data_IF_543307122216
#
_entry.id   IF_543307122216
#
_cell.length_a   1.000
_cell.length_b   1.000
_cell.length_c   1.000
_cell.angle_alpha   90.00
_cell.angle_beta   90.00
_cell.angle_gamma   90.00
#
_symmetry.space_group_name_H-M   'P 1'
#
loop_
_entity.id
_entity.type
_entity.pdbx_description
1 polymer ?
#
# COMPACT_ATOMS: atom_id res chain seq x y z
N UNK A 1 -1.67 11.61 -15.46
CA UNK A 1 -1.70 12.18 -16.43
C UNK A 1 -1.12 11.56 -17.63
N UNK A 2 -0.83 9.91 -17.56
CA UNK A 2 0.09 9.08 -18.10
C UNK A 2 0.07 8.33 -19.21
N UNK A 3 -1.46 8.60 -20.03
CA UNK A 3 -2.16 7.53 -21.11
C UNK A 3 -1.37 8.03 -22.91
N UNK A 4 -0.85 9.61 -22.59
CA UNK A 4 -0.75 9.89 -24.09
C UNK A 4 0.02 9.34 -24.49
N UNK A 5 0.89 8.39 -24.65
CA UNK A 5 2.23 7.64 -25.39
C UNK A 5 1.88 6.23 -25.93
N UNK A 6 0.23 5.88 -24.89
CA UNK A 6 0.15 4.70 -25.47
C UNK A 6 -0.42 4.34 -27.03
N UNK A 7 -0.58 3.50 -27.90
CA UNK A 7 -1.26 3.33 -28.83
C UNK A 7 -2.73 2.71 -28.44
N UNK A 8 -3.98 3.56 -29.75
CA UNK A 8 -5.24 2.61 -29.04
C UNK A 8 -5.45 1.23 -28.61
N UNK A 9 -4.68 0.29 -29.41
CA UNK A 9 -4.67 -1.01 -29.19
C UNK A 9 -3.93 -1.24 -27.59
N UNK A 10 -2.61 -0.91 -27.22
CA UNK A 10 -2.06 -1.21 -25.62
C UNK A 10 -2.94 -0.52 -25.02
N UNK A 11 -3.61 0.71 -24.82
CA UNK A 11 -4.98 1.38 -24.01
C UNK A 11 -5.93 0.30 -24.23
N UNK A 12 -6.74 -0.55 -25.01
CA UNK A 12 -7.47 -1.82 -25.06
C UNK A 12 -7.46 -2.53 -24.15
N UNK A 13 -5.53 -3.21 -24.50
CA UNK A 13 -5.01 -4.53 -23.93
C UNK A 13 -4.73 -4.06 -22.17
N UNK A 14 -4.52 -2.56 -21.99
CA UNK A 14 -4.07 -2.54 -20.34
C UNK A 14 -5.98 -2.74 -19.98
N UNK A 15 -6.83 -2.08 -20.18
CA UNK A 15 -8.23 -2.31 -19.60
C UNK A 15 -8.81 -3.83 -19.60
N UNK A 16 -8.19 -4.80 -20.92
CA UNK A 16 -8.49 -6.25 -20.37
C UNK A 16 -7.93 -6.78 -19.74
N UNK A 17 -6.62 -6.43 -19.57
CA UNK A 17 -5.40 -6.59 -18.48
C UNK A 17 -6.13 -6.40 -17.18
N UNK A 18 -6.56 -5.43 -16.90
CA UNK A 18 -7.08 -4.78 -15.52
C UNK A 18 -8.25 -5.53 -15.38
N UNK A 19 -9.12 -5.68 -15.87
CA UNK A 19 -10.26 -6.85 -15.73
C UNK A 19 -10.01 -8.16 -15.58
N UNK A 20 -8.93 -8.29 -15.34
CA UNK A 20 -8.12 -9.71 -15.14
C UNK A 20 -8.28 -10.67 -16.63
N UNK A 21 -8.61 -10.64 -17.63
CA UNK A 21 -8.87 -11.01 -18.97
C UNK A 21 -7.06 -11.89 -19.28
N UNK A 22 -7.00 -13.24 -19.92
CA UNK A 22 -5.81 -13.78 -19.77
C UNK A 22 -5.24 -12.80 -21.36
N UNK A 23 -3.56 -13.36 -21.14
CA UNK A 23 -3.18 -12.54 -22.13
C UNK A 23 -2.98 -13.34 -23.70
N UNK A 24 -3.66 -14.49 -23.88
CA UNK A 24 -3.50 -14.96 -24.92
C UNK A 24 -5.41 -14.79 -25.45
N UNK A 25 -6.19 -14.58 -24.79
CA UNK A 25 -7.55 -14.26 -25.00
C UNK A 25 -7.42 -12.46 -25.56
N UNK A 26 -6.67 -11.76 -24.49
CA UNK A 26 -6.65 -10.05 -24.99
C UNK A 26 -5.64 -10.39 -26.88
N UNK A 27 -5.02 -11.68 -27.08
CA UNK A 27 -4.09 -11.50 -27.81
C UNK A 27 -5.09 -11.67 -29.41
N UNK A 28 -6.28 -12.17 -29.30
CA UNK A 28 -7.27 -13.05 -30.25
C UNK A 28 -7.68 -12.07 -30.13
N UNK A 29 -8.31 -11.22 -29.12
CA UNK A 29 -9.86 -10.35 -29.15
C UNK A 29 -9.20 -9.12 -30.03
N UNK A 30 -7.96 -9.00 -29.55
CA UNK A 30 -7.12 -7.36 -30.57
C UNK A 30 -6.87 -7.95 -32.08
N UNK A 31 -6.30 -9.64 -32.15
CA UNK A 31 -6.31 -9.81 -33.64
C UNK A 31 -4.36 -9.17 -33.53
N UNK A 32 -3.87 -9.53 -32.80
CA UNK A 32 -1.93 -9.31 -32.36
C UNK A 32 -1.61 -10.61 -31.93
N UNK A 33 -0.25 -10.59 -32.47
CA UNK A 33 0.33 -11.64 -31.65
C UNK A 33 0.61 -12.12 -29.83
N UNK A 34 0.78 -12.88 -29.60
CA UNK A 34 0.92 -13.02 -28.16
C UNK A 34 2.42 -12.74 -27.60
N UNK A 35 2.93 -13.23 -28.49
CA UNK A 35 4.54 -12.08 -28.45
C UNK A 35 4.74 -10.73 -28.37
N UNK A 36 4.00 -10.18 -29.34
CA UNK A 36 3.27 -8.31 -29.27
C UNK A 36 3.01 -8.22 -27.95
N UNK A 37 2.20 -8.76 -27.05
CA UNK A 37 1.73 -8.26 -25.74
C UNK A 37 2.17 -8.58 -25.22
N UNK A 38 3.87 -9.96 -24.72
CA UNK A 38 4.67 -9.86 -24.35
C UNK A 38 6.03 -8.80 -24.70
N UNK A 39 5.91 -8.45 -25.67
CA UNK A 39 6.94 -7.06 -26.15
C UNK A 39 6.13 -5.86 -24.85
N UNK A 40 5.14 -5.63 -25.12
CA UNK A 40 4.71 -4.76 -24.16
C UNK A 40 4.78 -4.21 -22.81
N UNK A 41 4.70 -5.84 -22.58
CA UNK A 41 4.96 -5.71 -20.75
C UNK A 41 6.21 -5.73 -20.29
N UNK A 42 7.10 -5.58 -21.49
CA UNK A 42 8.72 -5.10 -21.26
C UNK A 42 8.72 -3.55 -20.95
N UNK A 43 7.52 -2.84 -21.76
CA UNK A 43 7.70 -1.46 -21.50
C UNK A 43 7.29 -1.00 -20.18
N UNK A 44 7.68 -0.01 -19.81
CA UNK A 44 7.33 0.30 -18.25
C UNK A 44 6.72 1.24 -18.55
N UNK A 45 5.86 2.34 -19.59
CA UNK A 45 4.95 3.30 -19.97
C UNK A 45 3.38 1.67 -20.18
N UNK A 46 3.62 0.75 -20.49
CA UNK A 46 2.34 -0.18 -20.48
C UNK A 46 2.40 -0.85 -19.52
N UNK A 47 3.35 -1.18 -18.16
CA UNK A 47 3.14 -1.71 -17.05
C UNK A 47 2.58 -0.49 -16.56
N UNK A 48 3.08 0.79 -15.90
CA UNK A 48 2.53 1.77 -15.57
C UNK A 48 0.84 2.23 -15.79
N UNK A 49 0.58 1.75 -17.00
CA UNK A 49 -0.28 2.03 -16.74
C UNK A 49 -1.51 1.08 -16.64
N UNK A 50 -1.02 -0.33 -16.85
CA UNK A 50 -1.79 -1.74 -16.18
C UNK A 50 -1.95 -1.41 -14.49
N UNK A 51 -1.08 -0.80 -13.86
CA UNK A 51 -1.21 -0.92 -12.46
C UNK A 51 -2.10 0.42 -12.24
N UNK A 52 -1.68 1.68 -13.13
CA UNK A 52 -2.85 2.89 -12.71
C UNK A 52 -4.54 2.10 -13.00
N UNK A 53 -4.55 1.42 -14.19
CA UNK A 53 -5.98 1.02 -14.18
C UNK A 53 -6.38 -0.03 -13.20
N UNK A 54 -5.59 -1.13 -12.53
CA UNK A 54 -6.11 -1.65 -11.80
C UNK A 54 -6.39 -1.21 -10.15
N UNK A 55 -5.14 -0.39 -9.78
CA UNK A 55 -5.37 0.77 -8.74
C UNK A 55 -6.91 1.40 -9.38
N UNK A 56 -7.06 2.19 -10.26
CA UNK A 56 -8.42 2.64 -10.33
C UNK A 56 -9.65 1.69 -10.32
N UNK A 57 -10.01 0.52 -10.62
CA UNK A 57 -10.62 -0.57 -10.60
C UNK A 57 -10.85 -0.59 -9.33
N UNK A 58 -9.97 -0.59 -8.63
CA UNK A 58 -9.83 -1.49 -7.05
C UNK A 58 -10.33 -0.10 -6.10
N UNK A 59 -9.60 0.92 -6.63
CA UNK A 59 -10.59 2.59 -5.99
C UNK A 59 -11.50 2.12 -6.10
N UNK A 60 -12.65 2.50 -7.37
CA UNK A 60 -14.04 2.10 -7.85
C UNK A 60 -14.45 0.76 -6.87
N UNK A 61 -14.09 -0.10 -7.06
CA UNK A 61 -14.51 -1.28 -6.30
C UNK A 61 -14.55 -1.19 -4.47
N UNK A 62 -13.55 -0.41 -3.86
CA UNK A 62 -13.55 -0.15 -2.49
C UNK A 62 -14.70 1.52 -2.40
N UNK A 63 -15.11 1.84 -3.62
CA UNK A 63 -15.86 3.25 -3.14
C UNK A 63 -17.21 2.41 -2.88
N UNK A 64 -17.61 1.58 -4.17
CA UNK A 64 -18.50 0.71 -3.90
C UNK A 64 -19.44 -0.05 -2.70
N UNK A 65 -18.34 -0.85 -2.10
CA UNK A 65 -18.47 -1.55 -0.89
C UNK A 65 -18.37 -0.81 0.05
N UNK A 66 -17.54 0.84 0.27
CA UNK A 66 -18.22 1.04 1.17
C UNK A 66 -19.55 1.81 1.10
N UNK A 67 -20.20 2.08 -0.20
CA UNK A 67 -21.52 2.69 0.00
C UNK A 67 -22.20 1.52 0.33
N UNK A 68 -22.23 0.72 -0.28
CA UNK A 68 -22.84 -0.87 -0.01
C UNK A 68 -22.67 -1.33 1.23
N UNK A 69 -21.87 -1.01 2.76
CA UNK A 69 -21.70 -1.01 3.77
C UNK A 69 -22.76 0.24 4.38
N UNK A 70 -23.06 1.40 4.04
CA UNK A 70 -24.01 2.74 4.21
C UNK A 70 -25.28 1.86 4.23
N UNK A 71 -25.32 1.34 3.49
CA UNK A 71 -26.68 0.40 2.67
C UNK A 71 -27.22 -0.12 3.70
N UNK A 72 -26.22 -1.23 3.74
CA UNK A 72 -26.21 -2.57 4.59
C UNK A 72 -26.73 -1.89 6.44
N UNK A 73 -25.99 -1.04 6.94
CA UNK A 73 -25.73 -1.21 8.04
C UNK A 73 -27.42 0.13 8.02
N UNK A 74 -27.91 0.66 7.58
CA UNK A 74 -29.17 1.49 7.31
C UNK A 74 -30.30 0.42 7.12
N UNK A 75 -29.97 -0.74 6.66
CA UNK A 75 -31.26 -1.95 6.49
C UNK A 75 -31.38 -2.43 7.71
N UNK A 76 -30.10 -2.66 8.51
CA UNK A 76 -30.05 -2.94 9.74
C UNK A 76 -30.77 -2.36 10.94
N UNK A 77 -30.78 -1.04 10.67
CA UNK A 77 -31.59 -0.17 11.73
C UNK A 77 -32.58 -0.33 11.52
N UNK A 78 -33.46 -0.53 9.90
CA UNK A 78 -34.90 -0.95 9.62
C UNK A 78 -35.25 -2.18 10.60
N UNK A 79 -34.21 -2.67 10.21
CA UNK A 79 -34.86 -4.03 11.30
C UNK A 79 -34.66 -4.20 12.19
N UNK A 80 -34.29 -3.26 13.62
CA UNK A 80 -34.44 -3.08 14.61
C UNK A 80 -35.84 -3.19 14.93
N UNK A 81 -36.86 -2.14 14.25
CA UNK A 81 -37.93 -2.34 14.31
C UNK A 81 -39.17 -3.68 13.54
N UNK A 82 -38.49 -4.06 13.32
CA UNK A 82 -39.25 -5.57 13.57
C UNK A 82 -40.07 -6.27 14.35
N UNK A 83 -41.22 -6.53 13.93
CA UNK A 83 -41.83 -6.85 14.61
C UNK A 83 -41.38 -8.61 15.27
N UNK A 84 -41.12 -9.53 14.30
CA UNK A 84 -40.26 -10.53 14.71
C UNK A 84 -39.19 -10.04 15.74
N UNK A 85 -39.01 -10.79 16.86
CA UNK A 85 -38.11 -10.83 18.08
C UNK A 85 -36.56 -11.08 17.46
N UNK A 86 -36.65 -12.18 16.70
CA UNK A 86 -35.53 -13.14 16.05
C UNK A 86 -34.54 -12.21 15.11
N UNK A 87 -35.71 -11.08 14.47
CA UNK A 87 -35.21 -10.69 13.37
C UNK A 87 -34.45 -9.02 13.90
N UNK A 88 -35.42 -8.60 14.64
CA UNK A 88 -35.00 -7.33 15.86
C UNK A 88 -32.96 -7.67 16.70
N UNK A 89 -33.05 -8.51 17.40
CA UNK A 89 -32.30 -9.39 17.61
C UNK A 89 -31.27 -9.55 17.11
N UNK A 90 -31.15 -10.37 15.90
CA UNK A 90 -30.31 -10.71 14.47
C UNK A 90 -29.28 -9.02 14.42
N UNK A 91 -30.50 -8.46 14.31
CA UNK A 91 -29.75 -7.03 13.55
C UNK A 91 -29.04 -5.95 14.62
N UNK A 92 -29.60 -6.14 16.17
CA UNK A 92 -28.91 -5.48 17.10
C UNK A 92 -27.37 -6.12 17.39
N UNK A 93 -27.50 -7.66 16.77
CA UNK A 93 -26.16 -7.71 17.09
C UNK A 93 -25.47 -7.58 16.12
N UNK A 94 -25.65 -7.30 14.93
CA UNK A 94 -24.91 -7.13 13.63
C UNK A 94 -24.55 -5.65 14.32
N UNK A 95 -25.46 -4.86 14.78
CA UNK A 95 -25.08 -3.60 14.79
C UNK A 95 -23.92 -3.39 16.05
N UNK A 96 -23.95 -4.00 16.95
CA UNK A 96 -23.18 -3.84 17.91
C UNK A 96 -21.79 -4.73 17.44
N UNK A 97 -21.73 -5.67 16.74
CA UNK A 97 -20.52 -6.51 16.52
C UNK A 97 -19.80 -5.31 15.34
N UNK A 98 -20.41 -4.67 14.23
CA UNK A 98 -19.74 -3.41 13.53
C UNK A 98 -19.61 -2.42 14.23
N UNK A 99 -20.02 -2.36 15.48
CA UNK A 99 -19.28 -1.02 16.56
C UNK A 99 -18.00 -1.85 17.43
N UNK A 100 -17.97 -2.68 17.52
CA UNK A 100 -17.19 -3.50 18.31
C UNK A 100 -15.55 -3.51 17.34
N UNK A 101 -15.80 -3.78 16.13
CA UNK A 101 -14.77 -3.67 15.08
C UNK A 101 -14.66 -2.13 14.69
N UNK A 102 -15.32 -1.09 14.50
CA UNK A 102 -14.90 0.32 14.32
C UNK A 102 -13.97 0.59 15.95
N UNK A 103 -14.34 0.15 16.92
CA UNK A 103 -13.41 0.51 17.79
C UNK A 103 -12.06 -0.08 18.11
N UNK A 104 -12.32 -1.82 18.00
CA UNK A 104 -10.90 -1.67 17.58
C UNK A 104 -9.90 -1.58 16.73
N UNK A 105 -10.20 -1.24 15.29
CA UNK A 105 -9.70 -0.99 14.05
C UNK A 105 -8.66 0.32 14.67
N UNK A 106 -10.05 1.59 15.19
CA UNK A 106 -9.00 2.58 15.96
C UNK A 106 -8.04 2.43 17.36
N UNK A 107 -8.12 1.45 17.80
CA UNK A 107 -7.17 1.03 18.86
C UNK A 107 -6.08 0.58 18.49
N UNK A 108 -6.15 -0.16 17.41
CA UNK A 108 -5.28 -0.57 16.60
C UNK A 108 -4.44 0.18 15.76
N UNK A 109 -4.90 1.49 14.82
CA UNK A 109 -4.80 2.30 14.34
C UNK A 109 -3.62 3.68 15.16
N UNK A 110 -4.08 3.26 16.71
CA UNK A 110 -3.45 4.27 17.51
C UNK A 110 -1.85 3.82 18.12
N UNK A 111 -2.01 2.41 18.14
CA UNK A 111 -1.05 1.50 18.76
C UNK A 111 -0.06 1.28 17.80
N UNK A 112 -0.22 1.37 16.85
CA UNK A 112 0.10 1.58 15.48
C UNK A 112 1.26 2.67 15.12
N UNK A 113 -0.01 3.70 15.14
CA UNK A 113 1.08 5.43 15.45
C UNK A 113 2.24 5.91 16.71
N UNK A 114 1.72 4.89 17.22
CA UNK A 114 2.80 4.66 18.63
C UNK A 114 3.68 3.61 18.43
N UNK A 115 3.89 2.45 17.99
CA UNK A 115 4.83 2.32 17.56
C UNK A 115 6.15 2.62 16.40
N UNK A 116 5.35 3.32 15.40
CA UNK A 116 5.83 3.96 14.61
C UNK A 116 6.72 4.70 15.04
N UNK A 117 6.10 5.66 16.29
CA UNK A 117 7.25 6.75 16.03
C UNK A 117 8.05 6.10 17.53
N UNK A 118 8.18 5.29 17.81
CA UNK A 118 9.36 4.29 18.59
C UNK A 118 10.02 3.77 18.08
N UNK A 119 9.83 3.03 16.61
CA UNK A 119 10.76 2.65 15.60
C UNK A 119 11.81 3.76 15.37
N UNK A 120 10.97 5.19 14.86
CA UNK A 120 11.95 6.15 14.31
C UNK A 120 12.37 6.98 15.08
N UNK A 121 11.69 6.56 16.54
CA UNK A 121 13.38 6.72 17.81
C UNK A 121 14.13 6.47 18.02
N UNK A 122 13.84 4.90 17.64
CA UNK A 122 15.23 4.13 17.63
C UNK A 122 16.62 3.98 16.83
N UNK A 123 15.68 4.28 15.69
CA UNK A 123 16.61 5.06 14.34
C UNK A 123 17.12 5.78 14.48
N UNK A 124 16.56 6.92 14.83
CA UNK A 124 17.16 8.10 15.25
C UNK A 124 18.24 8.03 16.39
N UNK A 125 18.27 7.05 17.28
CA UNK A 125 19.40 6.90 18.60
C UNK A 125 20.44 5.58 18.00
N UNK A 126 20.01 5.34 17.17
CA UNK A 126 21.18 4.11 16.46
C UNK A 126 22.14 4.49 16.07
N UNK A 127 21.59 5.74 14.42
CA UNK A 127 22.54 6.65 13.73
C UNK A 127 22.84 7.37 14.46
N UNK A 128 23.07 7.94 16.04
CA UNK A 128 23.73 8.90 16.81
C UNK A 128 24.78 8.11 17.23
N UNK A 129 24.13 6.96 17.71
CA UNK A 129 25.25 6.14 18.54
C UNK A 129 26.58 5.83 17.21
N UNK A 130 26.44 5.16 16.29
CA UNK A 130 27.61 4.93 14.69
C UNK A 130 27.96 6.37 14.55
N UNK A 131 27.63 7.42 14.83
CA UNK A 131 28.15 8.88 14.68
C UNK A 131 29.20 9.12 15.61
N UNK A 132 28.63 9.35 16.79
CA UNK A 132 29.94 9.11 18.06
C UNK A 132 30.88 8.16 18.10
N UNK A 133 30.57 6.69 17.51
CA UNK A 133 31.64 5.81 17.60
C UNK A 133 32.67 6.13 16.55
N UNK A 134 32.39 6.24 15.63
CA UNK A 134 32.80 6.66 14.25
C UNK A 134 33.69 7.86 14.39
N UNK A 135 33.64 9.11 15.00
CA UNK A 135 33.63 10.47 15.24
C UNK A 135 34.86 10.01 16.38
N UNK A 136 34.95 9.11 17.40
CA UNK A 136 35.88 8.61 18.35
C UNK A 136 36.94 8.26 17.66
N UNK A 137 36.91 7.41 17.25
CA UNK A 137 37.20 6.28 15.82
C UNK A 137 38.69 7.47 15.27
N UNK A 138 38.16 8.50 14.68
CA UNK A 138 38.76 9.61 13.84
C UNK A 138 39.82 9.96 15.24
N UNK A 139 39.24 10.46 16.21
CA UNK A 139 39.87 11.42 17.54
C UNK A 139 41.23 10.34 17.62
N UNK A 140 40.81 9.07 17.94
CA UNK A 140 42.22 8.31 18.14
C UNK A 140 42.84 8.21 17.05
N UNK A 141 43.03 7.67 15.80
CA UNK A 141 43.78 7.71 14.73
C UNK A 141 44.25 9.23 14.44
N UNK A 142 43.70 10.69 15.02
CA UNK A 142 44.99 11.72 14.76
C UNK A 142 45.74 11.66 15.42
N UNK A 143 45.09 11.27 16.47
CA UNK A 143 46.46 11.32 18.04
C UNK A 143 47.53 10.46 18.21
N UNK A 144 47.05 9.50 17.25
CA UNK A 144 48.34 8.32 16.99
C UNK A 144 49.15 8.93 16.13
N UNK A 145 48.63 9.70 14.93
CA UNK A 145 49.72 10.46 14.02
C UNK A 145 50.87 11.31 14.57
N UNK A 146 49.50 11.92 15.20
CA UNK A 146 50.64 13.75 16.17
C UNK A 146 52.19 12.84 16.75
N UNK A 147 51.34 11.68 17.69
CA UNK A 147 52.30 11.19 18.38
C UNK A 147 53.41 10.50 17.63
N UNK A 148 53.32 9.99 16.68
CA UNK A 148 54.36 9.27 15.99
C UNK A 148 55.29 10.31 15.05
N UNK A 149 54.64 11.35 14.57
CA UNK A 149 55.60 12.76 14.02
C UNK A 149 56.49 13.53 14.94
N UNK A 150 56.05 13.61 16.13
CA UNK A 150 56.89 13.89 17.37
C UNK A 150 58.08 13.31 17.19
N UNK A 151 57.60 11.88 17.53
CA UNK A 151 58.76 11.17 17.65
C UNK A 151 60.01 10.77 17.10
N UNK A 152 59.65 11.32 15.90
CA UNK A 152 60.85 11.00 14.64
C UNK A 152 61.13 12.19 14.63
N UNK A 153 60.91 13.14 15.16
CA UNK A 153 61.42 15.29 14.94
C UNK A 153 62.88 15.01 15.99
N UNK A 154 63.19 14.23 17.09
CA UNK A 154 64.02 14.34 18.01
C UNK A 154 64.91 13.54 17.64
#
# INVERSE_FOLDING_TARGET
MTSATLKPRQRKAVLMTAEGMQLRQIAQELGIGYTTLLSWGRNPAYVRAVDEALQHMESEATKELQQGYGDAVQKARELLQSQSESIALGAAKLIINTMNHVVERRESATRWAELSEQIEGLEKRLERSEVMASAHDVDLTERAIEAHSIANRG
#
